data_IF_012128553889
#
_entry.id   IF_012128553889
#
_cell.length_a   1.000
_cell.length_b   1.000
_cell.length_c   1.000
_cell.angle_alpha   90.00
_cell.angle_beta   90.00
_cell.angle_gamma   90.00
#
_symmetry.space_group_name_H-M   'P 1'
#
loop_
_entity.id
_entity.type
_entity.pdbx_description
1 polymer ?
#
# COMPACT_ATOMS: atom_id res chain seq x y z
N UNK A 1 -22.12 -6.73 -36.99
CA UNK A 1 -21.58 -4.72 -36.26
C UNK A 1 -22.85 -4.02 -35.67
N UNK A 2 -24.30 -4.79 -35.53
CA UNK A 2 -25.34 -3.89 -34.71
C UNK A 2 -24.85 -4.07 -33.62
N UNK A 3 -24.19 -4.81 -32.51
CA UNK A 3 -23.91 -5.21 -31.22
C UNK A 3 -22.27 -4.83 -30.77
N UNK A 4 -21.81 -4.28 -31.83
CA UNK A 4 -20.15 -3.89 -31.70
C UNK A 4 -19.73 -2.57 -31.85
N UNK A 5 -19.35 -2.29 -30.36
CA UNK A 5 -18.66 -1.18 -30.60
C UNK A 5 -16.91 -0.94 -30.43
N UNK A 6 -16.77 -0.14 -31.58
CA UNK A 6 -15.11 -0.13 -31.88
C UNK A 6 -14.63 0.81 -31.79
N UNK A 7 -13.08 0.87 -30.72
CA UNK A 7 -12.10 1.84 -30.58
C UNK A 7 -10.87 1.69 -30.64
N UNK A 8 -10.67 2.66 -31.81
CA UNK A 8 -9.55 2.42 -33.11
C UNK A 8 -7.82 1.88 -32.03
N UNK A 9 -7.72 2.82 -30.72
CA UNK A 9 -6.65 3.30 -30.17
C UNK A 9 -7.52 4.09 -28.49
N UNK A 10 -8.26 2.96 -27.84
CA UNK A 10 -8.52 3.00 -26.19
C UNK A 10 -7.06 3.54 -25.62
N UNK A 11 -6.76 4.30 -25.49
CA UNK A 11 -5.60 4.94 -24.29
C UNK A 11 -6.12 4.22 -22.77
N UNK A 12 -5.22 2.91 -22.38
CA UNK A 12 -5.24 2.58 -21.24
C UNK A 12 -5.24 3.60 -20.06
N UNK A 13 -4.57 4.57 -20.27
CA UNK A 13 -3.96 5.79 -19.00
C UNK A 13 -3.94 6.77 -19.52
N UNK A 14 -4.61 7.89 -19.14
CA UNK A 14 -3.71 9.21 -19.82
C UNK A 14 -2.51 10.09 -19.47
N UNK A 15 -1.81 9.46 -18.40
CA UNK A 15 -0.80 9.31 -18.12
C UNK A 15 0.24 8.12 -18.18
N UNK A 16 1.87 7.87 -18.58
CA UNK A 16 2.39 6.78 -18.07
C UNK A 16 1.70 5.78 -17.21
N UNK A 17 1.28 4.43 -17.43
CA UNK A 17 1.14 3.60 -16.25
C UNK A 17 1.86 3.74 -14.97
N UNK A 18 1.57 4.50 -14.07
CA UNK A 18 2.41 4.57 -12.59
C UNK A 18 1.88 3.52 -11.83
N UNK A 19 2.55 2.78 -11.30
CA UNK A 19 2.30 1.31 -10.64
C UNK A 19 3.14 1.39 -9.18
N UNK A 20 2.00 1.21 -8.03
CA UNK A 20 3.03 0.83 -6.86
C UNK A 20 3.68 -0.11 -6.92
N UNK A 21 4.62 -0.26 -8.11
CA UNK A 21 5.67 -1.67 -7.85
C UNK A 21 6.98 -1.70 -7.64
N UNK A 22 7.76 -2.64 -7.15
CA UNK A 22 9.12 -2.56 -6.97
C UNK A 22 9.69 -3.01 -8.12
N UNK A 23 10.80 -3.06 -8.22
CA UNK A 23 11.45 -4.52 -9.13
C UNK A 23 12.75 -4.25 -8.59
N UNK A 24 13.46 -5.09 -8.32
CA UNK A 24 14.49 -5.88 -7.64
C UNK A 24 15.15 -6.66 -8.99
N UNK A 25 16.14 -5.98 -9.50
CA UNK A 25 16.94 -6.64 -10.26
C UNK A 25 18.28 -7.12 -9.64
N UNK A 26 18.86 -8.79 -9.84
CA UNK A 26 19.77 -9.01 -9.67
C UNK A 26 21.05 -9.04 -10.69
N UNK A 27 22.03 -7.90 -9.86
CA UNK A 27 23.16 -7.39 -10.86
C UNK A 27 24.29 -8.71 -11.51
N UNK A 28 24.36 -9.62 -10.92
CA UNK A 28 24.96 -10.88 -10.95
C UNK A 28 23.97 -11.86 -10.65
N UNK A 29 24.60 -13.17 -11.64
CA UNK A 29 23.98 -14.89 -10.34
C UNK A 29 24.59 -15.30 -9.42
N UNK A 30 23.45 -14.63 -8.25
CA UNK A 30 23.62 -14.85 -7.00
C UNK A 30 22.82 -15.81 -6.78
N UNK A 31 22.97 -16.44 -5.64
CA UNK A 31 21.63 -17.07 -4.83
C UNK A 31 21.53 -16.47 -3.73
N UNK A 32 20.77 -16.38 -3.35
CA UNK A 32 19.83 -15.39 -2.57
C UNK A 32 19.40 -16.48 -1.25
N UNK A 33 20.11 -15.95 -0.01
CA UNK A 33 19.97 -16.91 1.31
C UNK A 33 18.66 -17.07 2.09
N UNK A 34 17.97 -15.63 1.74
CA UNK A 34 16.56 -15.45 2.69
C UNK A 34 15.20 -16.00 1.34
N UNK A 35 14.75 -16.75 2.39
CA UNK A 35 13.74 -17.28 2.05
C UNK A 35 12.38 -17.20 1.21
N UNK A 36 12.46 -15.74 1.33
CA UNK A 36 11.25 -14.88 0.50
C UNK A 36 11.91 -14.92 -1.05
N UNK A 37 13.63 -14.81 -0.97
CA UNK A 37 14.26 -14.60 -2.08
C UNK A 37 14.75 -16.28 -2.95
N UNK A 38 14.62 -16.94 -2.42
CA UNK A 38 14.85 -18.35 -2.92
C UNK A 38 14.40 -18.47 -4.39
N UNK A 39 12.97 -17.63 -4.66
CA UNK A 39 12.55 -17.90 -6.06
C UNK A 39 13.37 -16.56 -7.60
N UNK A 40 13.68 -15.57 -6.80
CA UNK A 40 14.36 -14.36 -7.41
C UNK A 40 15.23 -15.14 -8.85
N UNK A 41 14.27 -14.54 -9.52
CA UNK A 41 15.04 -14.45 -10.89
C UNK A 41 15.86 -14.10 -11.02
N UNK A 42 16.44 -12.68 -12.03
CA UNK A 42 16.89 -11.64 -12.54
C UNK A 42 15.96 -10.74 -12.21
N UNK A 43 14.95 -10.92 -12.93
CA UNK A 43 13.97 -9.65 -12.55
C UNK A 43 12.84 -10.04 -11.72
N UNK A 44 12.73 -9.36 -10.65
CA UNK A 44 11.61 -9.55 -9.59
C UNK A 44 10.51 -8.90 -9.45
N UNK A 45 9.74 -9.04 -10.16
CA UNK A 45 8.48 -7.38 -9.69
C UNK A 45 7.72 -7.26 -8.91
N UNK A 46 7.60 -6.85 -7.83
CA UNK A 46 6.89 -6.76 -6.31
C UNK A 46 5.76 -5.85 -5.99
N UNK A 47 4.69 -6.24 -5.94
CA UNK A 47 3.46 -5.73 -5.94
C UNK A 47 3.23 -5.64 -4.05
N UNK A 48 3.14 -4.85 -3.26
CA UNK A 48 2.71 -4.98 -1.90
C UNK A 48 1.65 -4.29 -1.61
N UNK A 49 0.64 -5.64 -0.49
CA UNK A 49 -0.48 -4.32 0.01
C UNK A 49 -0.26 -3.86 1.25
N UNK A 50 -0.73 -2.70 1.64
CA UNK A 50 -0.70 -1.92 2.65
C UNK A 50 -1.77 -3.11 4.16
N UNK A 51 -1.12 -3.18 5.18
CA UNK A 51 -2.02 -4.37 5.92
C UNK A 51 -3.57 -4.00 6.17
N UNK A 52 -4.21 -3.31 5.62
CA UNK A 52 -5.49 -2.47 5.60
C UNK A 52 -5.75 -3.20 4.40
N UNK A 53 -5.16 -3.31 2.89
CA UNK A 53 -5.78 -3.75 1.60
C UNK A 53 -5.78 -4.91 1.76
N UNK A 54 -6.40 -5.19 0.44
CA UNK A 54 -6.68 -6.83 0.26
C UNK A 54 -6.06 -6.87 -1.31
N UNK A 55 -5.08 -8.44 -1.61
CA UNK A 55 -4.90 -8.00 -3.09
C UNK A 55 -5.98 -9.25 -3.80
N UNK A 56 -6.45 -7.81 -4.63
CA UNK A 56 -7.28 -8.39 -5.36
C UNK A 56 -7.51 -9.23 -6.69
N UNK A 57 -7.96 -9.87 -7.52
CA UNK A 57 -7.81 -10.52 -9.01
C UNK A 57 -7.19 -9.16 -9.64
N UNK A 58 -7.80 -7.84 -9.81
CA UNK A 58 -7.15 -6.55 -10.22
C UNK A 58 -6.11 -6.14 -10.40
N UNK A 59 -5.56 -6.69 -8.94
CA UNK A 59 -4.21 -6.57 -8.91
C UNK A 59 -3.37 -7.00 -9.49
N UNK A 60 -3.84 -8.34 -9.56
CA UNK A 60 -2.88 -9.60 -10.35
C UNK A 60 -2.95 -8.95 -11.77
N UNK A 61 -4.08 -8.99 -11.98
CA UNK A 61 -3.88 -9.22 -13.58
C UNK A 61 -2.93 -7.16 -14.42
N UNK A 62 -3.35 -6.20 -13.39
CA UNK A 62 -2.43 -5.49 -13.55
C UNK A 62 -0.75 -5.40 -13.65
N UNK A 63 -0.75 -6.23 -12.11
CA UNK A 63 1.01 -7.03 -12.03
C UNK A 63 1.27 -7.72 -13.07
N UNK A 64 1.14 -8.47 -13.53
CA UNK A 64 1.33 -9.79 -14.89
C UNK A 64 1.12 -9.19 -16.07
N UNK A 65 0.16 -7.80 -16.30
CA UNK A 65 0.33 -7.06 -17.79
C UNK A 65 1.86 -6.19 -17.41
N UNK A 66 1.87 -5.03 -16.22
CA UNK A 66 2.87 -4.56 -16.29
C UNK A 66 4.41 -5.72 -17.00
N UNK A 67 4.22 -6.79 -15.83
CA UNK A 67 5.47 -7.62 -16.12
C UNK A 67 5.88 -8.13 -17.73
N UNK A 68 4.71 -8.04 -18.37
CA UNK A 68 4.35 -8.10 -19.92
C UNK A 68 5.08 -6.71 -21.13
N UNK A 69 4.53 -5.88 -20.16
CA UNK A 69 4.87 -4.98 -20.72
C UNK A 69 6.28 -4.52 -20.30
N UNK A 70 6.63 -4.84 -19.04
CA UNK A 70 8.27 -4.22 -18.83
C UNK A 70 9.10 -5.08 -19.30
N UNK A 71 8.69 -6.53 -19.64
CA UNK A 71 9.11 -7.53 -20.57
C UNK A 71 9.66 -7.26 -21.91
N UNK A 72 8.57 -6.40 -22.85
CA UNK A 72 9.04 -6.22 -23.92
C UNK A 72 9.22 -4.69 -24.54
N UNK A 73 9.04 -4.08 -23.44
CA UNK A 73 9.60 -2.63 -23.66
C UNK A 73 10.85 -2.27 -23.33
N UNK A 74 11.57 -2.63 -24.18
CA UNK A 74 13.02 -2.46 -24.32
C UNK A 74 13.37 -2.57 -25.76
N UNK A 75 14.81 -2.17 -26.28
CA UNK A 75 15.62 -1.85 -27.65
C UNK A 75 15.47 -3.45 -28.23
N UNK A 76 15.82 -4.31 -28.23
CA UNK A 76 15.80 -5.53 -28.63
C UNK A 76 15.05 -6.57 -27.97
N UNK A 77 14.81 -7.63 -28.83
CA UNK A 77 13.46 -9.11 -28.84
C UNK A 77 14.67 -9.59 -27.94
N UNK A 78 13.85 -9.72 -26.97
CA UNK A 78 14.09 -11.06 -25.72
C UNK A 78 15.44 -9.87 -24.96
N UNK A 79 16.03 -9.08 -24.71
CA UNK A 79 16.49 -8.33 -24.21
C UNK A 79 16.80 -8.63 -22.78
N UNK A 80 15.11 -8.76 -22.23
CA UNK A 80 15.01 -9.63 -20.89
C UNK A 80 14.25 -10.67 -21.05
N UNK A 81 14.88 -11.57 -20.88
CA UNK A 81 13.57 -13.20 -21.16
C UNK A 81 12.79 -13.50 -20.56
N UNK A 82 11.45 -13.75 -20.84
CA UNK A 82 10.65 -14.66 -19.68
C UNK A 82 11.16 -15.36 -18.61
N UNK A 83 12.00 -15.84 -18.71
CA UNK A 83 12.60 -16.89 -17.76
C UNK A 83 12.87 -16.29 -16.84
N UNK A 84 13.48 -15.02 -16.96
CA UNK A 84 14.49 -13.83 -16.27
C UNK A 84 13.69 -13.59 -15.30
N UNK A 85 12.41 -13.23 -15.43
CA UNK A 85 10.78 -12.88 -14.36
C UNK A 85 10.56 -13.31 -13.69
N UNK A 86 10.00 -12.92 -12.38
CA UNK A 86 9.43 -13.43 -11.52
C UNK A 86 8.55 -12.92 -10.75
N UNK A 87 7.77 -13.19 -10.24
CA UNK A 87 6.65 -11.94 -9.58
C UNK A 87 6.40 -12.52 -8.28
N UNK A 88 6.18 -11.36 -7.11
CA UNK A 88 5.83 -11.31 -6.13
C UNK A 88 4.73 -10.81 -5.88
N UNK A 89 3.82 -11.43 -5.02
CA UNK A 89 2.27 -10.76 -4.33
C UNK A 89 2.61 -10.54 -3.08
N UNK A 90 2.90 -9.92 -1.89
CA UNK A 90 2.72 -9.71 -0.66
C UNK A 90 1.65 -8.76 -0.11
N UNK A 91 1.07 -9.67 0.98
CA UNK A 91 -0.35 -8.90 1.67
C UNK A 91 -0.38 -9.77 3.04
N UNK A 92 -0.85 -8.79 3.56
CA UNK A 92 -1.55 -9.81 5.14
C UNK A 92 -2.51 -10.63 5.52
N UNK A 93 -3.50 -10.31 4.39
CA UNK A 93 -4.64 -11.05 4.30
C UNK A 93 -4.14 -12.09 3.62
N UNK A 94 -4.81 -13.71 3.71
CA UNK A 94 -4.83 -14.68 2.50
C UNK A 94 -5.97 -14.58 1.87
N UNK A 95 -5.95 -14.09 0.46
CA UNK A 95 -6.47 -13.73 -0.80
C UNK A 95 -7.61 -14.59 -1.07
N UNK A 96 -8.63 -15.35 -0.32
CA UNK A 96 -9.16 -16.34 -0.76
C UNK A 96 -10.05 -16.25 -1.99
N UNK A 97 -10.53 -14.66 -2.76
CA UNK A 97 -11.17 -14.51 -3.78
C UNK A 97 -10.33 -15.07 -5.04
N UNK A 98 -8.76 -14.18 -4.94
CA UNK A 98 -8.20 -14.13 -5.66
C UNK A 98 -7.68 -15.80 -6.31
N UNK A 99 -7.28 -16.11 -5.07
CA UNK A 99 -6.82 -18.03 -5.24
C UNK A 99 -7.57 -18.61 -5.75
N UNK A 100 -8.82 -18.43 -6.00
CA UNK A 100 -9.80 -19.46 -6.47
C UNK A 100 -10.23 -18.65 -7.86
N UNK A 101 -9.76 -17.54 -7.86
CA UNK A 101 -10.22 -17.28 -9.60
C UNK A 101 -9.17 -17.56 -10.35
N UNK A 102 -7.89 -17.64 -9.56
CA UNK A 102 -6.52 -18.28 -10.16
C UNK A 102 -6.38 -19.78 -10.76
N UNK A 103 -7.57 -20.39 -9.77
CA UNK A 103 -7.67 -22.00 -10.27
C UNK A 103 -8.53 -21.94 -11.05
N UNK A 104 -9.60 -21.61 -10.64
CA UNK A 104 -10.93 -21.88 -11.65
C UNK A 104 -10.69 -21.31 -13.32
N UNK A 105 -10.26 -20.40 -13.01
CA UNK A 105 -10.19 -19.33 -14.48
C UNK A 105 -8.15 -19.75 -15.42
N UNK A 106 -7.49 -19.33 -14.36
CA UNK A 106 -5.91 -19.92 -15.25
C UNK A 106 -5.14 -21.30 -15.04
N UNK A 107 -5.61 -22.02 -14.22
CA UNK A 107 -6.01 -23.50 -14.01
C UNK A 107 -4.65 -23.28 -13.04
N UNK A 108 -3.87 -22.02 -12.28
CA UNK A 108 -3.14 -21.67 -11.41
C UNK A 108 -3.35 -22.22 -10.06
N UNK A 109 -2.19 -23.00 -9.08
CA UNK A 109 -2.42 -23.46 -7.62
C UNK A 109 -1.73 -22.72 -7.18
N UNK A 110 -1.92 -22.67 -5.54
CA UNK A 110 -1.35 -22.33 -4.74
C UNK A 110 -0.18 -23.25 -3.79
N UNK A 111 0.53 -23.50 -3.98
CA UNK A 111 1.09 -24.45 -3.22
C UNK A 111 1.98 -23.90 -1.56
N UNK A 112 1.77 -24.49 -0.65
CA UNK A 112 2.33 -23.57 0.62
C UNK A 112 3.88 -24.34 0.53
N UNK A 113 5.06 -23.72 0.99
CA UNK A 113 6.35 -23.61 1.26
C UNK A 113 7.11 -23.60 2.19
N UNK A 114 5.87 -23.26 3.47
CA UNK A 114 5.89 -22.97 4.85
C UNK A 114 6.56 -21.24 5.18
N UNK A 115 6.06 -21.08 6.37
CA UNK A 115 6.07 -20.02 6.80
C UNK A 115 5.71 -18.91 5.98
N UNK A 116 3.94 -18.95 6.05
CA UNK A 116 3.57 -17.56 5.18
C UNK A 116 3.96 -17.80 3.55
N UNK A 117 5.00 -18.62 2.81
CA UNK A 117 5.02 -18.64 1.52
C UNK A 117 4.47 -19.39 1.06
N UNK A 118 3.57 -18.85 0.10
CA UNK A 118 3.18 -19.80 -1.35
C UNK A 118 4.02 -19.96 -2.83
N UNK A 119 3.69 -20.48 -3.23
CA UNK A 119 4.11 -20.82 -4.75
C UNK A 119 2.74 -21.34 -5.67
N UNK A 120 2.60 -20.39 -6.69
CA UNK A 120 1.66 -20.04 -7.78
C UNK A 120 2.37 -20.74 -8.91
N UNK A 121 1.47 -21.92 -8.76
CA UNK A 121 2.24 -22.71 -10.19
C UNK A 121 0.82 -22.70 -11.11
N UNK A 122 1.48 -23.30 -12.79
CA UNK A 122 0.84 -22.97 -14.11
C UNK A 122 0.91 -22.37 -14.58
N UNK A 123 2.00 -20.91 -14.42
CA UNK A 123 1.87 -20.01 -15.41
C UNK A 123 4.11 -20.12 -15.93
N UNK A 124 4.15 -19.95 -17.04
CA UNK A 124 5.45 -20.04 -17.29
C UNK A 124 6.48 -18.96 -16.33
N UNK A 125 5.74 -17.75 -15.85
CA UNK A 125 6.63 -16.66 -15.31
C UNK A 125 6.38 -17.26 -13.93
N UNK A 126 7.37 -17.86 -12.88
CA UNK A 126 7.01 -17.94 -11.46
C UNK A 126 6.76 -16.97 -10.40
N UNK A 127 5.67 -17.42 -9.65
CA UNK A 127 5.26 -16.04 -8.88
C UNK A 127 5.02 -16.89 -7.80
N UNK A 128 5.00 -16.14 -6.62
CA UNK A 128 4.90 -16.42 -5.44
C UNK A 128 3.99 -15.44 -4.41
N UNK A 129 3.72 -15.72 -3.65
CA UNK A 129 2.29 -15.00 -2.63
C UNK A 129 3.45 -15.19 -1.12
N UNK A 130 3.26 -14.05 0.03
CA UNK A 130 3.85 -14.02 0.93
C UNK A 130 2.24 -13.43 1.68
N UNK A 131 1.89 -14.36 2.74
CA UNK A 131 1.80 -13.50 3.74
C UNK A 131 2.11 -13.48 4.91
N UNK A 132 2.29 -11.59 4.92
CA UNK A 132 3.58 -10.96 6.03
C UNK A 132 3.53 -11.48 6.67
N UNK A 133 2.15 -11.25 7.84
CA UNK A 133 2.29 -11.76 9.35
C UNK A 133 2.68 -12.95 9.69
N UNK A 134 2.43 -14.04 8.30
CA UNK A 134 3.05 -15.85 8.68
C UNK A 134 4.68 -15.83 8.47
N UNK A 135 4.81 -14.89 8.04
CA UNK A 135 6.37 -15.16 7.46
C UNK A 135 7.92 -15.55 8.80
N UNK A 136 8.35 -15.91 8.74
CA UNK A 136 9.41 -16.28 9.85
C UNK A 136 10.34 -14.90 10.48
N UNK A 137 9.75 -14.26 11.35
CA UNK A 137 10.68 -13.50 11.75
C UNK A 137 12.16 -12.73 12.13
N UNK A 138 12.93 -14.16 12.15
CA UNK A 138 14.28 -14.16 12.08
C UNK A 138 14.72 -13.35 10.92
N UNK A 139 14.07 -13.80 9.71
CA UNK A 139 14.57 -13.36 8.52
C UNK A 139 13.79 -12.08 7.77
N UNK A 140 12.60 -12.22 8.01
CA UNK A 140 11.89 -10.68 7.44
C UNK A 140 11.50 -9.99 8.60
N UNK A 141 12.09 -9.60 9.64
CA UNK A 141 11.68 -8.98 10.44
C UNK A 141 11.36 -7.59 10.23
N UNK A 142 11.56 -6.80 8.97
CA UNK A 142 11.33 -5.14 8.87
C UNK A 142 10.09 -5.65 7.90
N UNK A 143 9.80 -6.65 6.71
CA UNK A 143 8.57 -6.62 6.65
C UNK A 143 7.32 -7.03 7.64
N UNK A 144 7.66 -7.70 8.13
CA UNK A 144 6.77 -8.30 9.45
C UNK A 144 6.82 -6.94 10.34
N UNK A 145 7.14 -5.77 10.55
CA UNK A 145 7.23 -5.14 11.33
C UNK A 145 6.15 -3.65 10.16
N UNK A 146 6.25 -3.80 9.04
CA UNK A 146 5.23 -2.93 8.42
C UNK A 146 3.50 -3.73 8.72
N UNK A 147 3.47 -3.82 9.55
CA UNK A 147 1.90 -4.34 9.96
C UNK A 147 1.22 -3.39 10.94
N UNK A 148 -0.18 -2.95 11.31
CA UNK A 148 -0.74 -2.04 12.01
C UNK A 148 -1.11 -2.31 12.91
N UNK A 149 -0.67 -3.24 14.07
CA UNK A 149 -1.04 -3.48 14.79
C UNK A 149 0.18 -4.25 15.80
N UNK A 150 1.34 -3.61 16.06
CA UNK A 150 2.53 -3.16 16.46
C UNK A 150 2.09 -2.91 18.00
N UNK A 151 2.60 -3.82 18.97
CA UNK A 151 2.33 -3.71 20.65
C UNK A 151 3.55 -2.54 21.00
N UNK A 152 2.60 -1.30 21.92
CA UNK A 152 3.45 -0.72 22.77
C UNK A 152 4.52 -1.56 23.34
N UNK A 153 6.02 -1.29 23.60
CA UNK A 153 6.40 -1.72 24.98
C UNK A 153 8.02 -2.58 24.17
N UNK A 154 8.05 -3.33 24.34
CA UNK A 154 9.26 -4.34 23.69
C UNK A 154 9.32 -4.44 22.27
N UNK A 155 8.33 -4.62 21.69
CA UNK A 155 8.13 -4.64 20.07
C UNK A 155 8.68 -3.56 19.52
N UNK A 156 7.73 -2.37 20.02
CA UNK A 156 8.46 -0.93 19.43
C UNK A 156 10.04 -0.56 19.42
N UNK A 157 10.15 -0.94 21.24
CA UNK A 157 11.83 -0.58 21.49
C UNK A 157 12.93 -1.91 21.30
N UNK A 158 12.47 -2.98 20.34
CA UNK A 158 13.30 -3.78 19.43
C UNK A 158 13.24 -3.30 18.04
N UNK A 159 12.31 -2.31 17.23
CA UNK A 159 11.80 -2.12 16.36
C UNK A 159 12.97 -0.60 16.21
N UNK A 160 12.74 -0.16 17.42
CA UNK A 160 14.12 1.24 17.32
C UNK A 160 15.39 0.73 17.31
N UNK A 161 15.42 -0.43 18.07
CA UNK A 161 17.09 -0.81 18.43
C UNK A 161 17.58 -1.78 16.76
N UNK A 162 16.76 -2.19 16.09
CA UNK A 162 17.33 -3.13 15.00
C UNK A 162 17.54 -1.50 13.89
N UNK A 163 16.33 -0.51 13.97
CA UNK A 163 16.69 0.58 12.81
C UNK A 163 18.02 1.04 13.23
N UNK A 164 18.60 1.64 14.31
CA UNK A 164 19.76 2.28 15.18
C UNK A 164 20.79 1.62 14.17
N UNK A 165 20.94 0.68 14.06
CA UNK A 165 22.03 -0.15 13.54
C UNK A 165 22.11 -0.28 11.67
N UNK A 166 21.00 0.94 11.33
CA UNK A 166 20.76 0.84 10.00
C UNK A 166 20.25 2.74 9.86
N UNK A 167 20.73 3.23 10.26
CA UNK A 167 20.27 4.72 10.51
C UNK A 167 20.84 5.41 9.07
N UNK A 168 22.12 5.05 9.00
CA UNK A 168 22.45 5.70 7.59
C UNK A 168 21.62 5.30 5.97
N UNK A 169 21.41 3.84 6.26
CA UNK A 169 20.47 3.50 5.16
C UNK A 169 19.42 3.99 4.43
N UNK A 170 19.20 4.79 3.56
CA UNK A 170 17.74 5.76 2.85
C UNK A 170 16.58 4.44 2.86
N UNK A 171 17.20 3.32 2.41
CA UNK A 171 16.34 2.14 2.25
C UNK A 171 15.09 1.75 3.93
N UNK A 172 16.63 1.85 4.50
CA UNK A 172 15.69 1.36 6.38
C UNK A 172 15.01 2.45 6.43
N UNK A 173 15.50 3.55 6.45
CA UNK A 173 14.63 5.07 7.11
C UNK A 173 13.21 4.86 6.45
N UNK A 174 13.08 4.80 4.84
CA UNK A 174 12.36 4.83 3.89
C UNK A 174 10.84 3.63 4.31
N UNK A 175 11.51 2.30 5.25
CA UNK A 175 10.85 1.67 5.96
C UNK A 175 10.17 2.03 7.11
N UNK A 176 11.29 2.40 8.16
CA UNK A 176 10.96 3.29 9.12
C UNK A 176 9.73 4.02 8.82
N UNK A 177 9.51 4.74 8.21
CA UNK A 177 8.59 5.94 8.05
C UNK A 177 7.14 5.05 7.64
N UNK A 178 7.32 4.03 7.25
CA UNK A 178 6.01 3.31 6.46
C UNK A 178 5.79 2.94 7.81
N UNK A 179 6.30 2.25 8.61
CA UNK A 179 6.19 1.77 9.74
C UNK A 179 5.63 2.55 11.37
N UNK A 180 6.40 3.72 10.96
CA UNK A 180 5.65 4.71 11.87
C UNK A 180 3.99 5.23 11.86
N UNK A 181 4.33 5.18 10.58
CA UNK A 181 3.08 6.04 9.79
C UNK A 181 1.90 5.24 10.40
N UNK A 182 2.26 3.51 10.32
CA UNK A 182 0.92 2.73 9.96
C UNK A 182 1.11 2.59 12.03
N UNK A 183 1.82 2.65 12.26
CA UNK A 183 1.52 2.23 14.07
C UNK A 183 1.37 3.44 14.92
N UNK A 184 1.33 4.75 14.19
CA UNK A 184 1.19 6.24 15.16
C UNK A 184 0.83 5.92 16.48
N UNK A 185 -0.37 5.46 16.98
CA UNK A 185 -1.07 5.33 18.66
C UNK A 185 -0.07 4.99 19.16
N UNK A 186 0.35 3.41 18.68
CA UNK A 186 1.76 3.21 19.85
C UNK A 186 2.90 3.35 19.98
N UNK A 187 3.77 4.22 18.81
CA UNK A 187 4.76 5.25 18.78
C UNK A 187 4.58 5.94 19.67
N UNK A 188 3.29 6.88 19.64
CA UNK A 188 2.72 8.13 20.70
C UNK A 188 3.09 7.50 22.26
N UNK A 189 2.99 6.15 22.46
CA UNK A 189 2.56 5.82 23.79
C UNK A 189 4.28 5.63 24.29
N UNK A 190 4.45 4.61 23.74
CA UNK A 190 6.41 4.62 23.77
C UNK A 190 6.94 5.48 23.71
N UNK A 191 6.68 6.96 22.83
CA UNK A 191 7.52 7.89 22.96
C UNK A 191 7.31 8.99 24.35
N UNK A 192 6.06 8.42 25.00
CA UNK A 192 5.72 9.36 26.27
C UNK A 192 7.19 8.52 27.20
N UNK A 193 7.23 7.71 27.22
CA UNK A 193 7.80 6.60 27.99
C UNK A 193 9.16 6.46 27.61
N UNK A 194 10.04 6.54 26.44
CA UNK A 194 11.31 6.00 26.21
C UNK A 194 12.10 7.41 25.59
N UNK A 195 13.32 8.34 26.58
CA UNK A 195 13.34 9.18 25.65
C UNK A 195 14.36 9.20 24.65
N UNK A 196 15.00 7.71 24.35
CA UNK A 196 15.55 7.50 23.23
C UNK A 196 15.07 7.40 22.05
N UNK A 197 13.84 7.16 22.24
CA UNK A 197 12.35 7.11 21.13
C UNK A 197 12.05 8.40 20.68
N UNK A 198 12.51 9.17 21.60
CA UNK A 198 12.07 11.03 21.67
C UNK A 198 12.98 11.48 20.70
N UNK A 199 14.28 11.02 20.76
CA UNK A 199 15.24 11.54 20.36
C UNK A 199 15.36 11.11 19.03
N UNK A 200 15.45 10.04 18.54
CA UNK A 200 15.43 9.17 17.18
C UNK A 200 14.44 9.52 16.77
N UNK A 201 13.24 10.39 16.80
CA UNK A 201 12.46 10.82 15.79
C UNK A 201 12.18 12.12 16.05
N UNK A 202 12.69 12.74 16.78
CA UNK A 202 12.40 13.99 17.24
C UNK A 202 11.80 15.08 15.89
N UNK A 203 12.53 14.68 15.12
CA UNK A 203 12.30 15.13 13.63
C UNK A 203 11.28 14.70 13.10
N UNK A 204 11.03 13.70 12.36
CA UNK A 204 9.95 12.91 11.97
C UNK A 204 8.24 13.15 12.52
N UNK A 205 8.43 12.75 13.88
CA UNK A 205 7.35 13.53 14.39
C UNK A 205 7.11 14.63 14.61
N UNK A 206 8.16 15.47 14.28
CA UNK A 206 7.57 16.64 14.57
C UNK A 206 6.64 17.47 12.96
N UNK A 207 7.30 16.73 12.32
CA UNK A 207 6.52 16.79 10.55
C UNK A 207 5.30 16.44 10.78
N UNK A 208 5.28 15.13 11.21
CA UNK A 208 3.85 14.15 11.32
C UNK A 208 3.22 14.58 12.46
N UNK A 209 3.40 15.28 13.66
CA UNK A 209 2.71 15.95 14.28
C UNK A 209 1.75 17.68 13.82
N UNK A 210 2.88 18.13 12.90
CA UNK A 210 2.36 19.55 12.18
C UNK A 210 1.19 19.10 11.08
N UNK A 211 1.54 18.09 10.14
CA UNK A 211 0.45 17.42 9.58
C UNK A 211 -0.83 16.76 9.84
N UNK A 212 -0.93 16.16 10.99
CA UNK A 212 -2.20 15.94 11.72
C UNK A 212 -2.70 17.05 12.65
N UNK A 213 -1.70 17.95 12.78
CA UNK A 213 -2.98 19.10 13.44
C UNK A 213 -3.34 20.44 11.97
N UNK A 214 -2.58 19.92 11.18
CA UNK A 214 -2.92 20.66 9.63
C UNK A 214 -3.97 20.49 9.26
N UNK A 215 -4.38 19.00 9.04
CA UNK A 215 -5.35 17.74 8.63
C UNK A 215 -6.85 17.61 9.71
N UNK A 216 -6.04 17.89 11.20
CA UNK A 216 -7.26 18.13 11.96
C UNK A 216 -8.25 19.40 11.85
N UNK A 217 -7.19 20.47 11.57
CA UNK A 217 -7.76 22.06 11.31
C UNK A 217 -8.88 22.18 10.39
N UNK A 218 -8.60 21.17 8.98
CA UNK A 218 -8.77 21.75 7.63
C UNK A 218 -10.14 20.91 8.09
N UNK A 219 -10.38 19.54 8.35
CA UNK A 219 -11.32 18.56 9.09
C UNK A 219 -12.24 19.41 10.08
N UNK A 220 -11.77 20.20 11.06
CA UNK A 220 -12.71 20.83 11.74
C UNK A 220 -13.25 21.94 11.22
N UNK A 221 -12.93 22.57 10.58
CA UNK A 221 -13.32 23.92 10.09
C UNK A 221 -14.25 23.13 8.77
N UNK A 222 -14.28 22.41 8.28
CA UNK A 222 -15.23 21.30 7.26
C UNK A 222 -16.43 20.99 8.43
N UNK A 223 -16.14 20.40 9.48
CA UNK A 223 -17.31 19.92 9.94
C UNK A 223 -17.90 20.83 11.15
N UNK A 224 -17.22 22.31 11.50
CA UNK A 224 -17.70 22.90 11.71
C UNK A 224 -18.72 24.01 10.94
N UNK A 225 -18.52 24.46 9.96
CA UNK A 225 -19.08 25.28 8.89
C UNK A 225 -20.60 23.78 8.66
N UNK A 226 -20.52 22.54 8.31
CA UNK A 226 -21.54 21.75 8.08
C UNK A 226 -21.97 21.77 9.50
N UNK A 227 -22.23 21.62 10.48
CA UNK A 227 -22.89 21.93 11.90
C UNK A 227 -23.47 23.05 11.60
N UNK A 228 -22.82 24.35 11.80
CA UNK A 228 -23.31 25.72 11.33
C UNK A 228 -24.39 25.45 10.23
N UNK A 229 -24.56 24.92 9.32
CA UNK A 229 -25.54 25.38 8.06
C UNK A 229 -26.84 24.33 8.33
N UNK A 230 -26.59 23.16 8.96
CA UNK A 230 -27.69 22.54 9.76
C UNK A 230 -28.31 23.01 10.90
N UNK A 231 -27.63 23.47 11.67
CA UNK A 231 -28.49 24.41 12.38
C UNK A 231 -29.25 25.62 12.22
N UNK A 232 -28.55 26.44 10.91
CA UNK A 232 -29.17 27.88 10.38
C UNK A 232 -30.37 26.93 9.14
N UNK A 233 -30.15 26.03 9.01
CA UNK A 233 -31.44 25.09 7.91
C UNK A 233 -32.51 24.59 9.01
N UNK A 234 -32.21 24.12 10.27
CA UNK A 234 -33.62 23.97 11.14
C UNK A 234 -34.13 24.72 11.50
N UNK A 235 -33.19 26.20 11.51
CA UNK A 235 -33.96 27.38 12.27
C UNK A 235 -34.80 28.29 11.08
N UNK A 236 -34.62 27.55 10.35
CA UNK A 236 -35.63 28.40 9.04
C UNK A 236 -34.90 29.81 8.10
N UNK A 237 -33.59 29.74 8.21
CA UNK A 237 -32.63 31.16 7.97
C UNK A 237 -32.80 30.90 6.29
N UNK A 238 -33.02 32.22 5.77
CA UNK A 238 -32.74 32.18 3.67
C UNK A 238 -31.74 31.39 3.42
N UNK A 239 -31.19 30.96 2.44
CA UNK A 239 -30.02 30.47 1.91
C UNK A 239 -29.28 31.29 1.38
N UNK A 240 -29.87 32.61 1.29
CA UNK A 240 -28.62 33.41 1.12
C UNK A 240 -27.68 33.91 2.21
N UNK A 241 -28.44 34.09 3.69
CA UNK A 241 -27.58 34.22 4.66
C UNK A 241 -26.68 32.97 5.09
N UNK A 242 -26.77 31.60 4.44
CA UNK A 242 -26.15 30.07 4.78
C UNK A 242 -25.01 30.96 4.01
N UNK A 243 -25.22 30.94 2.44
CA UNK A 243 -24.32 31.17 1.51
C UNK A 243 -23.17 32.09 1.95
N UNK A 244 -23.72 33.39 2.65
CA UNK A 244 -22.76 34.46 2.98
C UNK A 244 -21.54 33.96 4.31
N UNK A 245 -22.59 33.20 5.29
CA UNK A 245 -22.39 32.79 6.22
C UNK A 245 -21.10 31.36 6.09
N UNK A 246 -21.08 30.91 4.95
CA UNK A 246 -20.37 29.75 4.96
C UNK A 246 -19.45 29.22 3.90
N UNK A 247 -19.62 30.38 3.07
CA UNK A 247 -18.91 30.59 2.16
C UNK A 247 -19.37 29.37 0.48
N UNK A 248 -19.94 28.83 1.02
CA UNK A 248 -20.46 27.30 0.05
C UNK A 248 -21.33 28.31 -0.44
N UNK A 249 -21.34 26.92 -2.18
CA UNK A 249 -22.33 27.55 -2.83
C UNK A 249 -23.83 26.93 -3.09
N UNK A 250 -24.60 27.35 -3.54
CA UNK A 250 -26.44 26.83 -3.66
C UNK A 250 -26.52 24.93 -3.91
N UNK A 251 -25.60 24.31 -4.40
CA UNK A 251 -25.69 23.02 -4.72
C UNK A 251 -24.88 22.37 -3.72
N UNK A 252 -24.10 22.74 -2.54
CA UNK A 252 -23.49 22.22 -1.83
C UNK A 252 -24.21 22.45 -0.10
N UNK A 253 -25.32 23.62 0.06
CA UNK A 253 -25.87 24.20 0.77
C UNK A 253 -27.20 22.61 0.50
N UNK A 254 -27.80 22.82 -0.61
CA UNK A 254 -28.61 21.44 -0.70
C UNK A 254 -27.94 19.93 -0.67
N UNK A 255 -27.08 19.92 -1.21
CA UNK A 255 -26.50 18.40 -0.69
C UNK A 255 -27.05 18.01 0.59
N UNK A 256 -26.53 18.86 1.52
CA UNK A 256 -26.22 19.34 3.15
C UNK A 256 -27.77 19.18 3.83
N UNK A 257 -28.71 19.82 2.92
CA UNK A 257 -30.23 19.59 2.97
C UNK A 257 -30.47 18.54 2.99
N UNK A 258 -30.21 17.66 2.03
CA UNK A 258 -30.93 16.48 1.55
C UNK A 258 -30.40 15.33 2.51
N UNK A 259 -29.50 15.63 3.40
CA UNK A 259 -28.91 14.76 4.71
C UNK A 259 -30.18 14.89 5.82
N UNK A 260 -30.72 15.93 5.78
CA UNK A 260 -32.09 16.00 7.05
C UNK A 260 -33.26 15.18 6.79
N UNK A 261 -33.49 14.72 5.87
CA UNK A 261 -34.55 13.95 5.52
C UNK A 261 -33.94 12.69 5.29
#
# INVERSE_FOLDING_TARGET
MKYLEMHEEHLLSKKPLQMDILIVKKLRDIKIKKTIGRMFRKHNIIEYKSPEDSLSVNDFYKVYGYACIYQSNTDRVKEIDPEELTLTFACSHYPRKLLRHLETVRGMRAEYQGGGIYYLKGDPIPMQLLITPKLTYKENYWLQSMRTDLQAGEEIRKLVREYEKHRKSKDHAAVMDLITRANWKQMEVEKKMCDALKELFAEELKEADSRGRTEGIEQGIVRGKREMILAFLKAGAGIDIIKEASGLNEEQIEAIRREMN
#
